data_IF_028172993173
#
_entry.id   IF_028172993173
#
_cell.length_a   1.000
_cell.length_b   1.000
_cell.length_c   1.000
_cell.angle_alpha   90.00
_cell.angle_beta   90.00
_cell.angle_gamma   90.00
#
_symmetry.space_group_name_H-M   'P 1'
#
loop_
_entity.id
_entity.type
_entity.pdbx_description
1 polymer ?
#
# COMPACT_ATOMS: atom_id res chain seq x y z
N UNK A 1 -11.93 -6.34 23.99
CA UNK A 1 -11.83 -5.36 22.82
C UNK A 1 -11.30 -5.30 21.79
N UNK A 2 -12.06 -5.25 20.58
CA UNK A 2 -10.93 -5.61 19.10
C UNK A 2 -10.43 -4.32 19.31
N UNK A 3 -9.10 -4.43 18.84
CA UNK A 3 -8.09 -3.07 18.22
C UNK A 3 -8.05 -2.53 17.01
N UNK A 4 -7.90 -1.05 17.03
CA UNK A 4 -7.95 -0.49 15.96
C UNK A 4 -7.39 -1.24 14.31
N UNK A 5 -6.62 -2.24 14.27
CA UNK A 5 -6.36 -2.84 12.92
C UNK A 5 -7.62 -3.86 12.88
N UNK A 6 -8.22 -4.13 13.87
CA UNK A 6 -8.92 -5.13 13.71
C UNK A 6 -10.59 -4.63 13.25
N UNK A 7 -10.81 -3.61 14.00
CA UNK A 7 -11.66 -2.75 13.30
C UNK A 7 -12.14 -2.24 11.80
N UNK A 8 -10.39 -2.03 11.77
CA UNK A 8 -10.39 -1.48 10.12
C UNK A 8 -10.47 -2.53 9.11
N UNK A 9 -9.95 -3.49 9.21
CA UNK A 9 -9.89 -5.11 8.91
C UNK A 9 -11.32 -5.66 8.50
N UNK A 10 -12.16 -5.30 9.86
CA UNK A 10 -13.66 -5.39 9.70
C UNK A 10 -14.46 -4.71 9.27
N UNK A 11 -14.24 -3.72 9.11
CA UNK A 11 -14.87 -2.73 8.07
C UNK A 11 -14.54 -2.51 7.03
N UNK A 12 -13.55 -3.16 6.45
CA UNK A 12 -13.05 -3.29 5.25
C UNK A 12 -13.88 -4.48 4.56
N UNK A 13 -13.96 -5.39 4.91
CA UNK A 13 -15.11 -6.98 5.04
C UNK A 13 -15.93 -6.88 5.38
N UNK A 14 -16.64 -5.65 5.65
CA UNK A 14 -18.06 -5.46 5.48
C UNK A 14 -18.22 -4.55 4.37
N UNK A 15 -16.99 -3.52 3.86
CA UNK A 15 -17.44 -3.34 2.24
C UNK A 15 -17.39 -3.99 1.18
N UNK A 16 -16.05 -4.62 1.32
CA UNK A 16 -15.40 -5.48 0.04
C UNK A 16 -16.22 -6.87 0.62
N UNK A 17 -16.86 -7.37 1.26
CA UNK A 17 -17.71 -8.62 1.30
C UNK A 17 -17.14 -10.21 0.79
N UNK A 18 -15.41 -10.75 1.52
CA UNK A 18 -14.78 -11.20 1.45
C UNK A 18 -15.26 -13.00 1.39
N UNK A 19 -14.72 -14.03 0.75
CA UNK A 19 -15.84 -15.24 1.26
C UNK A 19 -14.61 -15.48 2.50
N UNK A 20 -13.05 -15.05 3.04
CA UNK A 20 -12.07 -15.75 3.52
C UNK A 20 -11.44 -14.40 4.12
N UNK A 21 -10.69 -14.21 5.28
CA UNK A 21 -9.58 -13.11 5.47
C UNK A 21 -8.48 -14.26 5.85
N UNK A 22 -7.41 -14.14 4.77
CA UNK A 22 -6.29 -14.39 5.53
C UNK A 22 -5.09 -13.05 6.20
N UNK A 23 -4.49 -13.42 7.24
CA UNK A 23 -3.78 -12.74 7.97
C UNK A 23 -2.60 -13.47 7.40
N UNK A 24 -1.70 -12.14 7.02
CA UNK A 24 -0.02 -13.07 6.31
C UNK A 24 0.47 -12.33 7.09
N UNK A 25 1.80 -14.29 8.26
CA UNK A 25 2.39 -13.69 8.83
C UNK A 25 3.81 -13.77 8.51
N UNK A 26 4.57 -13.27 7.06
CA UNK A 26 5.29 -13.20 6.43
C UNK A 26 6.11 -14.05 6.43
N UNK A 27 5.75 -15.82 6.27
CA UNK A 27 6.84 -16.82 6.60
C UNK A 27 6.87 -17.21 5.11
N UNK A 28 8.03 -18.11 4.84
CA UNK A 28 8.46 -18.65 4.13
C UNK A 28 7.42 -19.39 3.04
N UNK A 29 6.95 -20.58 4.51
CA UNK A 29 5.73 -21.31 3.70
C UNK A 29 4.49 -20.64 3.51
N UNK A 30 4.03 -19.08 4.33
CA UNK A 30 3.29 -18.27 3.48
C UNK A 30 3.52 -18.18 1.78
N UNK A 31 5.01 -17.54 1.85
CA UNK A 31 5.51 -17.35 0.70
C UNK A 31 4.95 -18.24 -0.50
N UNK A 32 5.87 -19.54 -0.18
CA UNK A 32 5.74 -20.42 -0.68
C UNK A 32 4.17 -21.09 -1.18
N UNK A 33 3.32 -20.95 -0.73
CA UNK A 33 1.62 -21.49 -0.78
C UNK A 33 1.42 -19.99 -2.01
N UNK A 34 2.02 -19.02 -1.36
CA UNK A 34 1.30 -17.88 -2.32
C UNK A 34 1.94 -18.12 -4.09
N UNK A 35 2.90 -18.41 -3.72
CA UNK A 35 3.65 -18.68 -5.43
C UNK A 35 2.92 -19.91 -5.94
N UNK A 36 3.31 -20.89 -4.86
CA UNK A 36 2.10 -22.05 -5.60
C UNK A 36 0.88 -21.82 -6.30
N UNK A 37 0.22 -21.31 -5.59
CA UNK A 37 -1.28 -20.69 -6.03
C UNK A 37 -1.23 -19.86 -6.94
N UNK A 38 -0.27 -18.67 -7.34
CA UNK A 38 0.16 -17.94 -8.39
C UNK A 38 0.31 -18.64 -9.58
N UNK A 39 1.36 -19.70 -9.59
CA UNK A 39 1.55 -20.79 -10.82
C UNK A 39 0.51 -21.74 -11.21
N UNK A 40 -0.29 -22.21 -10.25
CA UNK A 40 -1.21 -22.97 -10.34
C UNK A 40 -2.62 -22.13 -11.60
N UNK A 41 -2.61 -20.77 -10.98
CA UNK A 41 -3.38 -20.27 -11.57
C UNK A 41 -3.26 -19.45 -12.77
N UNK A 42 -1.75 -19.61 -13.24
CA UNK A 42 -1.21 -19.24 -14.95
C UNK A 42 -0.58 -17.91 -14.75
N UNK A 43 -0.59 -17.29 -13.37
CA UNK A 43 -0.44 -15.66 -13.03
C UNK A 43 0.80 -15.57 -13.05
N UNK A 44 1.48 -16.58 -12.88
CA UNK A 44 3.28 -16.16 -12.85
C UNK A 44 3.68 -17.74 -13.46
N UNK A 45 5.03 -17.79 -14.09
CA UNK A 45 5.74 -18.65 -14.99
C UNK A 45 7.25 -18.34 -14.17
N UNK A 46 7.24 -19.36 -13.70
CA UNK A 46 9.02 -20.40 -12.87
C UNK A 46 9.64 -19.91 -14.05
N UNK A 47 11.13 -19.02 -14.10
CA UNK A 47 11.65 -19.19 -15.35
C UNK A 47 12.49 -20.36 -14.68
N UNK A 48 13.62 -20.78 -15.88
CA UNK A 48 14.58 -21.85 -15.87
C UNK A 48 15.64 -21.48 -14.73
N UNK A 49 15.70 -22.38 -13.89
CA UNK A 49 16.08 -22.54 -12.35
C UNK A 49 17.45 -22.74 -11.95
N UNK A 50 18.17 -22.93 -13.08
CA UNK A 50 19.41 -23.05 -13.59
C UNK A 50 19.77 -21.70 -13.95
N UNK A 51 19.42 -20.92 -14.52
CA UNK A 51 19.78 -19.73 -15.19
C UNK A 51 19.14 -18.33 -14.14
N UNK A 52 17.94 -18.45 -14.01
CA UNK A 52 17.70 -17.22 -13.04
C UNK A 52 16.72 -17.78 -11.77
N UNK A 53 17.69 -18.41 -10.80
CA UNK A 53 16.96 -19.01 -9.37
C UNK A 53 15.81 -18.33 -9.09
N UNK A 54 14.75 -18.72 -8.19
CA UNK A 54 13.83 -17.77 -7.46
C UNK A 54 13.30 -16.73 -8.56
N UNK A 55 13.26 -16.68 -9.58
CA UNK A 55 12.70 -15.59 -10.74
C UNK A 55 11.58 -16.04 -11.58
N UNK A 56 10.46 -15.69 -11.34
CA UNK A 56 9.27 -15.62 -12.14
C UNK A 56 9.11 -14.33 -13.01
N UNK A 57 8.34 -15.19 -14.24
CA UNK A 57 7.78 -13.82 -15.20
C UNK A 57 6.41 -14.07 -14.95
N UNK A 58 5.89 -12.44 -14.88
CA UNK A 58 4.29 -12.43 -14.72
C UNK A 58 4.35 -11.50 -16.40
N UNK A 59 2.79 -11.69 -16.77
CA UNK A 59 2.70 -11.25 -18.10
C UNK A 59 0.57 -10.82 -17.71
N UNK A 60 1.11 -9.59 -17.67
CA UNK A 60 -0.10 -8.72 -17.50
C UNK A 60 -1.10 -8.66 -18.69
N UNK A 61 -2.47 -8.33 -18.01
CA UNK A 61 -3.20 -7.51 -19.48
C UNK A 61 -2.68 -6.39 -19.60
N UNK A 62 -2.75 -6.11 -21.28
CA UNK A 62 -2.48 -5.14 -21.96
C UNK A 62 -3.68 -3.69 -21.01
N UNK A 63 -4.35 -3.94 -21.12
CA UNK A 63 -5.15 -2.63 -20.13
C UNK A 63 -4.57 -2.36 -19.26
N UNK A 64 -4.17 -3.02 -18.16
CA UNK A 64 -3.23 -2.95 -16.92
C UNK A 64 -2.08 -2.47 -17.03
N UNK A 65 -1.86 -1.23 -17.64
CA UNK A 65 -0.56 -0.26 -17.66
C UNK A 65 -0.16 0.42 -16.72
N UNK A 66 0.87 0.81 -16.85
CA UNK A 66 1.83 1.30 -15.65
C UNK A 66 1.65 2.72 -15.24
N UNK A 67 1.00 3.28 -15.74
CA UNK A 67 0.54 5.13 -16.03
C UNK A 67 -0.69 5.26 -15.49
N UNK A 68 -1.00 5.53 -14.45
CA UNK A 68 -2.31 5.89 -13.80
C UNK A 68 -2.68 7.65 -13.26
N UNK A 69 -1.84 8.24 -14.34
CA UNK A 69 -1.58 9.64 -13.26
C UNK A 69 -3.55 10.26 -13.75
N UNK A 70 -4.25 10.67 -14.70
CA UNK A 70 -5.38 10.84 -15.14
C UNK A 70 -6.16 10.12 -13.93
N UNK A 71 -5.87 9.06 -13.45
CA UNK A 71 -7.05 8.27 -12.40
C UNK A 71 -6.36 8.23 -11.41
N UNK A 72 -5.30 8.86 -10.95
CA UNK A 72 -4.55 9.32 -9.28
C UNK A 72 -4.93 10.67 -8.73
N UNK A 73 -5.35 10.53 -7.66
CA UNK A 73 -5.95 11.44 -6.54
C UNK A 73 -5.43 11.84 -5.64
N UNK A 74 -5.12 12.88 -5.10
CA UNK A 74 -4.94 13.68 -3.63
C UNK A 74 -5.91 14.08 -3.12
N UNK A 75 -6.41 13.73 -1.70
CA UNK A 75 -8.11 13.72 -1.48
C UNK A 75 -7.41 14.81 -0.58
N UNK A 76 -7.46 15.89 -0.10
CA UNK A 76 -6.59 16.71 0.68
C UNK A 76 -8.39 17.85 0.99
N UNK A 77 -8.33 18.47 2.06
CA UNK A 77 -9.40 19.48 2.35
C UNK A 77 -9.42 20.71 1.33
N UNK A 78 -8.11 21.01 0.83
CA UNK A 78 -7.85 22.20 0.26
C UNK A 78 -7.25 21.88 -1.21
N UNK A 79 -7.62 22.52 -2.36
CA UNK A 79 -6.29 21.87 -3.66
C UNK A 79 -4.94 22.75 -3.35
N UNK A 80 -5.10 22.96 -2.25
CA UNK A 80 -3.56 23.75 -2.51
C UNK A 80 -2.62 22.65 -1.43
N UNK A 81 -3.07 21.85 -0.58
CA UNK A 81 -2.43 21.05 0.08
C UNK A 81 -2.22 19.35 -0.34
N UNK A 82 -2.47 19.21 -2.00
CA UNK A 82 -2.56 18.46 -2.93
C UNK A 82 -1.46 18.73 -3.60
N UNK A 83 -0.49 19.69 -3.29
CA UNK A 83 -0.21 20.37 -4.48
C UNK A 83 0.08 20.80 -5.77
N UNK A 84 1.23 21.10 -6.67
CA UNK A 84 1.02 21.74 -8.10
C UNK A 84 0.77 20.85 -8.97
N UNK A 85 1.04 19.50 -9.10
CA UNK A 85 1.37 18.65 -10.08
C UNK A 85 0.16 17.60 -9.82
N UNK A 86 -0.31 17.60 -8.58
CA UNK A 86 -1.13 16.64 -8.58
C UNK A 86 -2.63 16.48 -8.57
N UNK A 87 -3.65 15.56 -9.68
CA UNK A 87 -4.78 15.82 -9.51
C UNK A 87 -5.34 15.52 -7.84
N UNK A 88 -6.10 16.45 -8.10
CA UNK A 88 -7.12 17.14 -6.50
C UNK A 88 -8.74 16.57 -6.84
N UNK A 89 -9.25 16.24 -5.52
CA UNK A 89 -10.68 15.65 -5.63
C UNK A 89 -10.72 16.21 -4.33
N UNK A 90 -11.97 16.80 -3.40
CA UNK A 90 -12.30 16.57 -1.85
C UNK A 90 -12.60 14.96 -1.21
N UNK A 91 -12.25 15.15 0.00
CA UNK A 91 -12.13 13.52 0.54
C UNK A 91 -13.26 12.73 0.35
N UNK A 92 -14.72 13.74 0.19
CA UNK A 92 -16.00 13.23 0.23
C UNK A 92 -16.39 12.73 -1.11
N UNK A 93 -15.95 13.57 -2.16
CA UNK A 93 -16.30 13.31 -3.72
C UNK A 93 -15.14 12.17 -3.51
N UNK A 94 -13.98 11.63 -3.55
CA UNK A 94 -12.76 10.73 -3.58
C UNK A 94 -13.82 9.81 -2.95
N UNK A 95 -14.35 9.71 -2.14
CA UNK A 95 -15.01 8.50 -1.28
C UNK A 95 -16.21 8.04 -1.93
N UNK A 96 -17.11 9.28 -1.91
CA UNK A 96 -18.01 8.86 -2.76
C UNK A 96 -17.90 7.88 -4.55
N UNK A 97 -16.67 8.42 -4.86
CA UNK A 97 -16.86 7.66 -6.15
C UNK A 97 -16.19 6.54 -6.45
N UNK A 98 -15.11 6.09 -5.07
CA UNK A 98 -14.26 4.71 -5.32
C UNK A 98 -15.58 3.69 -4.19
N UNK A 99 -16.23 4.16 -3.49
CA UNK A 99 -16.70 3.04 -2.61
C UNK A 99 -17.59 2.24 -2.92
N UNK A 100 -18.81 2.59 -4.44
CA UNK A 100 -19.57 1.75 -5.07
C UNK A 100 -18.82 0.69 -5.50
N UNK A 101 -17.56 0.79 -6.16
CA UNK A 101 -16.02 0.04 -6.36
C UNK A 101 -15.83 -0.69 -6.05
N UNK A 102 -15.87 -0.19 -4.83
CA UNK A 102 -15.15 -1.20 -3.38
C UNK A 102 -16.43 -2.16 -2.75
N UNK A 103 -17.80 -1.88 -3.15
CA UNK A 103 -18.34 -2.43 -2.52
C UNK A 103 -18.93 -4.11 -2.62
N UNK A 104 -18.85 -4.59 -2.70
CA UNK A 104 -18.74 -6.72 -2.69
C UNK A 104 -17.78 -6.56 -3.64
N UNK A 105 -16.43 -5.86 -3.96
CA UNK A 105 -15.19 -6.36 -5.04
C UNK A 105 -15.00 -7.52 -4.47
N UNK A 106 -14.57 -8.12 -3.40
CA UNK A 106 -14.17 -9.63 -2.95
C UNK A 106 -14.86 -10.46 -2.74
N UNK A 107 -16.15 -10.31 -3.09
CA UNK A 107 -17.39 -11.75 -3.26
C UNK A 107 -16.67 -12.86 -3.86
N UNK A 108 -16.85 -14.15 -3.44
CA UNK A 108 -15.83 -15.40 -4.45
C UNK A 108 -14.29 -15.28 -4.13
N UNK A 109 -14.08 -14.51 -3.15
CA UNK A 109 -12.19 -14.08 -3.62
C UNK A 109 -12.20 -14.15 -2.31
N UNK A 110 -10.41 -14.45 -1.86
CA UNK A 110 -9.91 -14.40 -0.40
C UNK A 110 -9.27 -12.96 -0.34
N UNK A 111 -9.79 -12.07 0.53
CA UNK A 111 -8.92 -10.98 1.27
C UNK A 111 -7.60 -11.25 2.08
N UNK A 112 -6.76 -11.04 1.99
CA UNK A 112 -5.54 -10.75 2.57
C UNK A 112 -4.81 -9.27 3.55
N UNK A 113 -4.55 -9.69 4.74
CA UNK A 113 -4.28 -8.46 5.00
C UNK A 113 -3.10 -8.77 5.54
N UNK A 114 -1.77 -7.87 4.89
CA UNK A 114 -0.12 -7.53 5.04
C UNK A 114 0.01 -6.66 5.49
N UNK A 115 0.51 -6.62 7.32
CA UNK A 115 0.87 -5.87 7.78
C UNK A 115 2.25 -5.51 6.84
N UNK A 116 2.83 -4.35 7.15
CA UNK A 116 4.83 -4.25 6.76
C UNK A 116 5.30 -3.10 7.58
N UNK A 117 6.52 -3.46 7.46
CA UNK A 117 7.42 -2.10 7.74
C UNK A 117 7.99 -1.77 6.92
N UNK A 118 7.89 0.26 6.31
CA UNK A 118 8.91 0.44 5.52
C UNK A 118 10.09 1.02 6.38
N UNK A 119 11.56 1.09 5.94
CA UNK A 119 12.67 1.41 6.70
C UNK A 119 13.24 0.02 7.76
N UNK A 120 14.08 -0.27 8.20
CA UNK A 120 14.67 -1.10 9.02
C UNK A 120 13.85 -1.05 9.92
N UNK A 121 13.96 -2.63 10.99
CA UNK A 121 12.96 -3.17 11.35
C UNK A 121 12.35 -1.83 13.18
N UNK A 122 14.24 -1.99 13.63
CA UNK A 122 14.67 -1.07 14.93
C UNK A 122 14.45 0.16 14.47
N UNK A 123 14.65 0.63 13.43
CA UNK A 123 14.59 1.97 13.55
C UNK A 123 13.27 3.11 14.16
N UNK A 124 13.27 4.19 14.83
CA UNK A 124 12.74 4.83 15.46
C UNK A 124 11.68 5.53 14.11
N UNK A 125 12.40 5.54 12.90
CA UNK A 125 12.18 6.66 11.80
C UNK A 125 11.08 5.66 10.91
N UNK A 126 11.12 4.24 11.36
CA UNK A 126 10.62 3.17 10.07
C UNK A 126 8.95 3.55 11.09
N UNK A 127 8.26 3.28 9.99
CA UNK A 127 6.76 3.85 9.35
C UNK A 127 5.70 2.32 9.31
N UNK A 128 5.20 2.15 9.70
CA UNK A 128 4.20 0.66 9.60
C UNK A 128 2.61 1.33 8.50
N UNK A 129 2.38 0.09 7.92
CA UNK A 129 1.21 -0.29 7.27
C UNK A 129 0.57 -1.45 7.46
N UNK A 130 -0.53 -1.56 6.90
CA UNK A 130 -1.12 -2.28 6.55
C UNK A 130 -2.04 -2.53 5.45
N UNK A 131 -1.32 -3.20 4.03
CA UNK A 131 -2.61 -3.51 2.88
C UNK A 131 -3.28 -4.43 3.41
N UNK A 132 -4.54 -4.24 2.57
CA UNK A 132 -5.74 -5.15 2.58
C UNK A 132 -6.03 -5.09 1.13
N UNK A 133 -5.79 -6.47 0.09
CA UNK A 133 -5.79 -7.08 -1.00
C UNK A 133 -6.26 -8.29 -1.15
N UNK A 134 -6.97 -8.36 -2.09
CA UNK A 134 -7.56 -9.68 -2.88
C UNK A 134 -6.59 -10.50 -3.89
N UNK A 135 -5.22 -9.62 -4.11
CA UNK A 135 -4.38 -10.57 -4.90
C UNK A 135 -3.32 -10.93 -4.18
N UNK A 136 -2.64 -12.19 -4.36
CA UNK A 136 -1.95 -13.08 -3.93
C UNK A 136 -1.10 -12.64 -4.45
N UNK A 137 -0.75 -12.10 -6.06
CA UNK A 137 0.58 -11.11 -6.69
C UNK A 137 1.12 -9.81 -6.43
N UNK A 138 -0.17 -9.32 -5.41
CA UNK A 138 0.01 -7.99 -4.30
C UNK A 138 0.99 -8.53 -2.84
N UNK A 139 0.70 -9.54 -2.35
CA UNK A 139 1.37 -10.23 -1.12
C UNK A 139 2.50 -10.69 -1.47
N UNK A 140 2.76 -11.49 -2.53
CA UNK A 140 4.23 -11.77 -2.92
C UNK A 140 4.63 -10.75 -3.43
N UNK A 141 4.52 -9.84 -3.66
CA UNK A 141 5.27 -8.41 -4.23
C UNK A 141 5.23 -7.70 -3.33
N UNK A 142 4.25 -7.74 -1.92
CA UNK A 142 4.92 -6.74 -0.99
C UNK A 142 5.62 -7.23 -0.02
N UNK A 143 5.93 -8.73 0.10
CA UNK A 143 7.43 -9.53 0.90
C UNK A 143 8.50 -9.28 0.11
N UNK A 144 8.94 -8.94 -0.94
CA UNK A 144 10.09 -8.41 -1.39
C UNK A 144 10.19 -7.24 -1.46
N UNK A 145 9.03 -6.43 -1.22
CA UNK A 145 9.52 -4.83 -1.21
C UNK A 145 9.81 -4.25 -0.04
N UNK A 146 8.92 -4.73 1.20
CA UNK A 146 8.76 -4.62 2.35
C UNK A 146 9.28 -5.32 3.90
N UNK A 147 9.36 -4.97 5.05
CA UNK A 147 8.89 -6.05 6.02
C UNK A 147 7.49 -6.49 6.57
N UNK A 148 7.18 -7.45 5.45
CA UNK A 148 6.09 -7.86 5.99
C UNK A 148 5.28 -8.55 6.98
N UNK A 149 4.84 -8.97 7.48
CA UNK A 149 3.94 -9.70 8.89
C UNK A 149 3.91 -9.92 10.02
N UNK A 150 4.43 -10.94 10.76
CA UNK A 150 4.31 -11.08 12.26
C UNK A 150 4.77 -9.71 12.84
N UNK A 151 6.37 -9.15 12.34
CA UNK A 151 6.93 -8.41 13.21
C UNK A 151 6.09 -7.13 12.82
N UNK A 152 5.96 -6.82 12.15
CA UNK A 152 4.94 -5.70 11.60
C UNK A 152 3.74 -5.33 12.14
N UNK A 153 2.88 -6.16 12.63
CA UNK A 153 1.46 -6.82 13.55
C UNK A 153 1.85 -6.39 14.61
N UNK A 154 3.39 -7.29 15.56
CA UNK A 154 3.45 -7.20 16.88
C UNK A 154 4.33 -5.85 16.93
N UNK A 155 4.84 -4.90 16.05
CA UNK A 155 4.88 -3.47 16.21
C UNK A 155 3.50 -2.47 16.50
N UNK A 156 2.64 -3.19 15.65
CA UNK A 156 1.39 -1.71 15.29
C UNK A 156 0.47 -2.49 16.96
N UNK A 157 0.76 -3.57 17.39
CA UNK A 157 0.33 -3.89 18.54
C UNK A 157 -1.51 -3.46 18.08
N UNK A 158 -1.72 -2.29 20.13
CA UNK A 158 -2.85 -2.23 19.95
C UNK A 158 -2.92 -0.16 19.70
N UNK A 159 -1.90 -0.16 18.64
CA UNK A 159 -1.65 1.48 18.29
C UNK A 159 -2.51 1.90 17.38
N UNK A 160 -3.47 2.55 17.20
CA UNK A 160 -4.28 3.16 15.91
C UNK A 160 -3.07 3.61 14.45
N UNK A 161 -1.79 4.04 15.05
CA UNK A 161 -0.54 4.63 14.37
C UNK A 161 -0.22 3.29 13.28
N UNK A 162 -1.11 3.24 12.12
CA UNK A 162 -0.86 2.59 11.03
C UNK A 162 -0.86 3.52 10.00
N UNK A 163 -0.87 3.44 8.59
CA UNK A 163 -1.61 3.57 7.51
C UNK A 163 -2.07 2.63 6.48
N UNK A 164 -3.27 2.54 6.79
CA UNK A 164 -4.46 1.79 6.17
C UNK A 164 -4.43 2.20 4.68
N UNK A 165 -4.34 0.86 3.95
CA UNK A 165 -4.13 0.58 2.76
C UNK A 165 -5.35 -0.48 2.38
N UNK A 166 -6.26 -0.09 1.16
CA UNK A 166 -7.06 -0.85 0.93
C UNK A 166 -7.37 -1.10 -0.92
N UNK A 167 -6.91 -2.74 -1.06
CA UNK A 167 -7.00 -2.63 -2.20
C UNK A 167 -8.02 -3.60 -3.05
N UNK A 168 -8.44 -3.12 -3.86
CA UNK A 168 -9.51 -4.55 -4.84
C UNK A 168 -8.91 -4.59 -6.29
N UNK A 169 -8.76 -5.53 -7.02
CA UNK A 169 -8.58 -5.86 -8.59
C UNK A 169 -9.86 -5.45 -9.41
N UNK A 170 -11.17 -5.48 -8.67
CA UNK A 170 -12.62 -5.12 -9.31
C UNK A 170 -12.46 -5.51 -10.47
N UNK A 171 -12.01 -6.52 -10.83
CA UNK A 171 -12.10 -7.17 -12.55
C UNK A 171 -11.36 -6.48 -13.54
N UNK A 172 -9.97 -5.54 -13.01
CA UNK A 172 -9.36 -5.02 -13.90
C UNK A 172 -9.80 -4.09 -14.83
N UNK A 173 -10.62 -3.35 -14.91
CA UNK A 173 -11.58 -2.83 -15.68
C UNK A 173 -10.89 -1.11 -15.53
N UNK A 174 -10.59 -0.37 -16.50
CA UNK A 174 -9.71 0.79 -16.82
C UNK A 174 -10.73 1.70 -16.63
N UNK A 175 -12.09 1.55 -16.51
CA UNK A 175 -13.23 2.45 -16.25
C UNK A 175 -13.20 2.45 -14.74
N UNK A 176 -13.01 1.94 -14.02
CA UNK A 176 -12.92 1.48 -13.05
C UNK A 176 -12.18 1.79 -12.18
N UNK A 177 -10.89 2.05 -12.28
CA UNK A 177 -9.71 2.35 -12.28
C UNK A 177 -9.61 3.66 -11.62
N UNK A 178 -9.09 3.62 -10.01
CA UNK A 178 -8.96 4.67 -9.36
C UNK A 178 -7.68 4.58 -7.91
N UNK A 179 -6.74 5.20 -7.52
CA UNK A 179 -5.78 5.47 -6.85
C UNK A 179 -5.76 6.45 -6.11
N UNK A 180 -6.47 6.59 -4.69
CA UNK A 180 -6.86 7.39 -3.80
C UNK A 180 -6.06 7.61 -2.65
N UNK A 181 -5.67 9.26 -2.41
CA UNK A 181 -4.68 8.98 -1.49
C UNK A 181 -5.80 10.32 -0.25
N UNK A 182 -5.86 9.55 0.58
CA UNK A 182 -6.39 10.45 1.82
C UNK A 182 -5.21 11.02 3.02
N UNK A 183 -4.40 11.94 3.07
CA UNK A 183 -3.29 12.39 3.57
C UNK A 183 -3.59 12.67 4.67
N UNK A 184 -4.73 13.31 4.93
CA UNK A 184 -5.13 13.53 6.54
C UNK A 184 -5.77 12.69 7.61
N UNK A 185 -6.22 11.67 6.59
CA UNK A 185 -6.37 10.53 7.01
C UNK A 185 -5.87 9.30 7.26
N UNK A 186 -4.30 9.65 6.30
CA UNK A 186 -3.21 8.47 6.43
C UNK A 186 -4.06 7.57 5.37
N UNK A 187 -5.10 7.42 4.82
CA UNK A 187 -5.64 6.20 4.38
C UNK A 187 -5.45 5.91 2.59
N UNK A 188 -5.25 5.04 2.33
CA UNK A 188 -4.93 4.99 0.22
C UNK A 188 -5.79 3.62 -0.10
N UNK A 189 -6.77 4.01 -0.91
CA UNK A 189 -7.46 3.59 -1.62
C UNK A 189 -6.87 2.87 -2.91
N UNK A 190 -7.22 2.12 -3.66
CA UNK A 190 -6.56 1.70 -5.11
C UNK A 190 -7.49 0.84 -5.47
N UNK A 191 -8.09 1.06 -6.97
CA UNK A 191 -9.18 -0.68 -7.37
C UNK A 191 -9.08 -0.30 -8.73
N UNK A 192 -9.42 -1.20 -9.16
CA UNK A 192 -9.34 -1.70 -10.96
C UNK A 192 -7.86 -1.72 -11.80
N UNK A 193 -6.95 -2.34 -11.12
CA UNK A 193 -5.52 -2.14 -11.04
C UNK A 193 -4.89 -3.38 -10.48
N UNK A 194 -4.41 -4.46 -11.18
CA UNK A 194 -3.54 -5.33 -10.60
C UNK A 194 -1.53 -4.82 -10.73
N UNK A 195 -1.65 -4.37 -11.25
CA UNK A 195 -0.45 -3.28 -11.53
C UNK A 195 0.50 -3.45 -10.52
N UNK A 196 2.00 -3.63 -10.53
CA UNK A 196 2.40 -3.42 -9.11
C UNK A 196 2.84 -1.69 -8.40
N UNK A 197 2.67 -1.15 -9.13
CA UNK A 197 3.05 0.77 -9.49
C UNK A 197 1.36 1.10 -8.52
N UNK A 198 0.05 0.62 -8.79
CA UNK A 198 -1.04 0.77 -8.51
C UNK A 198 -1.48 -0.23 -7.27
N UNK A 199 -0.78 -1.05 -7.25
CA UNK A 199 -1.47 -1.93 -6.01
C UNK A 199 -0.62 -2.30 -4.94
N UNK A 200 0.54 -2.38 -4.97
CA UNK A 200 1.77 -2.20 -4.33
C UNK A 200 1.35 -0.67 -2.98
N UNK A 201 0.60 -0.55 -1.84
CA UNK A 201 0.23 0.35 -1.68
C UNK A 201 1.59 1.13 -0.83
N UNK A 202 2.75 0.18 -0.06
CA UNK A 202 3.63 0.76 0.64
C UNK A 202 4.35 1.64 -0.55
N UNK A 203 4.58 1.20 -1.31
CA UNK A 203 5.81 1.93 -2.27
C UNK A 203 4.90 3.58 -2.72
N UNK A 204 4.75 3.35 -3.93
CA UNK A 204 4.05 5.11 -4.16
C UNK A 204 3.26 5.62 -3.20
N UNK A 205 2.66 4.95 -2.61
CA UNK A 205 1.03 5.78 -2.31
C UNK A 205 1.26 6.03 -1.09
N UNK A 206 2.46 4.98 0.04
CA UNK A 206 2.61 5.30 1.19
C UNK A 206 4.03 6.15 1.31
N UNK A 207 5.04 5.28 0.81
CA UNK A 207 6.61 5.56 0.87
C UNK A 207 7.01 7.17 0.51
N UNK A 208 6.14 8.00 -0.62
CA UNK A 208 6.12 8.88 -1.58
C UNK A 208 4.94 9.82 -1.03
N UNK A 209 3.71 9.89 -1.54
CA UNK A 209 2.57 10.49 -1.40
C UNK A 209 2.19 10.50 0.34
N UNK A 210 1.56 10.22 1.15
CA UNK A 210 1.15 9.94 2.40
C UNK A 210 2.73 10.35 3.01
N UNK A 211 3.62 9.86 2.61
CA UNK A 211 5.19 9.83 4.08
C UNK A 211 5.17 11.45 4.05
N UNK A 212 5.18 11.97 2.26
CA UNK A 212 5.52 13.40 1.85
C UNK A 212 4.39 14.06 2.61
N UNK A 213 3.31 14.07 3.04
CA UNK A 213 2.34 14.71 3.31
C UNK A 213 2.66 14.58 5.00
N UNK A 214 2.92 13.60 5.36
CA UNK A 214 2.79 13.27 6.92
C UNK A 214 4.50 13.82 7.09
N UNK A 215 5.28 13.79 6.51
CA UNK A 215 6.82 14.36 6.76
C UNK A 215 7.13 15.83 6.57
N UNK A 216 5.96 16.89 5.67
CA UNK A 216 6.24 18.27 5.59
C UNK A 216 5.77 18.75 7.07
N UNK A 217 5.03 18.02 8.03
CA UNK A 217 4.85 18.51 9.31
C UNK A 217 5.88 18.21 10.36
N UNK A 218 7.01 18.06 10.03
CA UNK A 218 7.83 16.92 10.71
C UNK A 218 9.53 17.61 10.34
N UNK A 219 8.73 18.37 9.09
CA UNK A 219 9.97 19.17 8.94
C UNK A 219 11.26 18.57 7.79
N UNK A 220 10.69 17.15 7.77
CA UNK A 220 11.47 16.19 6.59
C UNK A 220 10.97 16.08 5.39
N UNK A 221 12.18 15.97 4.84
CA UNK A 221 11.72 16.18 3.21
C UNK A 221 11.64 14.21 2.41
N UNK A 222 10.53 14.10 2.02
CA UNK A 222 10.22 12.58 1.50
C UNK A 222 10.79 13.15 -0.50
N UNK A 223 11.41 11.82 -0.66
CA UNK A 223 11.62 11.83 -1.85
C UNK A 223 11.69 10.38 -2.19
N UNK A 224 11.09 10.14 -3.89
CA UNK A 224 11.38 8.91 -4.60
C UNK A 224 10.62 7.76 -3.82
N UNK A 225 9.86 7.20 -2.91
CA UNK A 225 10.20 6.27 -2.39
C UNK A 225 10.78 6.08 -1.13
N UNK A 226 11.80 7.26 -0.42
CA UNK A 226 12.71 7.47 0.44
C UNK A 226 12.37 8.50 1.07
N UNK A 227 12.43 8.05 2.38
CA UNK A 227 12.12 9.26 3.70
C UNK A 227 14.08 9.11 4.52
N UNK A 228 15.02 10.70 3.82
CA UNK A 228 15.69 10.64 4.27
C UNK A 228 16.02 11.71 5.75
N UNK A 229 16.90 11.00 6.55
CA UNK A 229 17.09 12.01 7.90
C UNK A 229 18.39 11.91 7.59
N UNK A 230 19.00 12.85 7.93
CA UNK A 230 20.63 13.34 8.53
C UNK A 230 21.04 13.66 9.72
N UNK A 231 21.15 12.90 10.46
CA UNK A 231 21.94 13.09 11.73
C UNK A 231 23.31 13.77 11.65
N UNK A 232 22.97 15.07 12.07
CA UNK A 232 24.55 15.91 12.51
C UNK A 232 24.56 16.04 13.79
N UNK A 233 25.83 14.94 13.99
CA UNK A 233 26.17 14.94 15.16
C UNK A 233 26.73 16.56 16.13
N UNK A 234 26.76 17.12 15.08
CA UNK A 234 27.09 18.78 16.02
C UNK A 234 25.97 19.04 16.32
N UNK A 235 26.06 20.14 17.07
CA UNK A 235 25.09 21.35 17.73
C UNK A 235 24.36 22.29 16.39
N UNK A 236 23.19 22.28 15.93
CA UNK A 236 22.95 23.19 15.10
C UNK A 236 22.94 24.92 15.78
N UNK A 237 24.16 25.26 15.43
CA UNK A 237 24.18 26.86 15.62
C UNK A 237 21.96 27.37 15.54
N UNK A 238 21.80 27.89 16.67
CA UNK A 238 20.88 28.71 16.80
C UNK A 238 20.60 29.99 15.60
N UNK A 239 19.29 29.62 14.89
CA UNK A 239 18.80 30.08 13.84
C UNK A 239 19.36 29.46 12.44
N UNK A 240 20.06 28.42 12.17
CA UNK A 240 20.45 27.89 11.15
C UNK A 240 19.57 26.52 10.92
N UNK A 241 18.87 26.60 9.74
CA UNK A 241 17.73 25.60 9.03
C UNK A 241 19.18 25.15 8.27
N UNK A 242 18.83 23.85 8.14
CA UNK A 242 19.20 22.68 7.81
C UNK A 242 18.68 22.94 6.20
N UNK A 243 19.05 23.57 5.68
CA UNK A 243 18.57 23.70 4.15
C UNK A 243 18.96 22.24 2.98
N UNK A 244 17.87 21.88 3.36
CA UNK A 244 17.69 20.26 1.94
C UNK A 244 17.32 20.85 0.85
#
# INVERSE_FOLDING_TARGET
>A
MSTPLEQWVEESARLTQPDKIVWCDGSEAENEHMLGGLKHDGIITELNPATYPHSYLNRRNPNDVARTESVTFICTRTKDEAGPTNNWMSPEDGKARVRPILEGSMKGRTMYVAPYILGPQNSPYSRVGVEITDSRYVVASMRIMSRMGKAAQDRIGSSANFVPGLHALAGVDPERRFVMHFPEEKLIWSVGSGYGGNALLGKKCFALRIASWMARSEGWMAEHMLILGLEDPRPVPDGASLGI
#
